data_IF_751486073693
#
_entry.id   IF_751486073693
#
_cell.length_a   1.000
_cell.length_b   1.000
_cell.length_c   1.000
_cell.angle_alpha   90.00
_cell.angle_beta   90.00
_cell.angle_gamma   90.00
#
_symmetry.space_group_name_H-M   'P 1'
#
loop_
_entity.id
_entity.type
_entity.pdbx_description
1 polymer ?
#
# COMPACT_ATOMS: atom_id res chain seq x y z
N UNK A 1 14.96 3.78 9.79
CA UNK A 1 13.18 3.42 9.87
C UNK A 1 12.86 1.75 9.17
N UNK A 2 12.97 1.34 9.67
CA UNK A 2 12.87 -0.50 9.60
C UNK A 2 11.66 -0.77 9.23
N UNK A 3 11.26 -1.57 7.67
CA UNK A 3 10.47 -1.92 7.25
C UNK A 3 9.43 -2.32 8.42
N UNK A 4 9.53 -2.86 9.26
CA UNK A 4 8.98 -3.24 10.70
C UNK A 4 7.84 -2.56 11.18
N UNK A 5 7.77 -1.63 11.47
CA UNK A 5 6.91 -0.92 11.76
C UNK A 5 5.28 -0.33 11.56
N UNK A 6 4.90 -0.33 10.55
CA UNK A 6 3.76 -0.56 11.01
C UNK A 6 3.08 -1.92 10.82
N UNK A 7 2.07 -2.05 11.66
CA UNK A 7 1.30 -3.31 11.32
C UNK A 7 0.89 -3.79 10.55
N UNK A 8 0.87 -4.74 10.26
CA UNK A 8 0.03 -5.26 8.37
C UNK A 8 -1.25 -4.86 7.99
N UNK A 9 -2.07 -4.81 9.28
CA UNK A 9 -3.34 -4.09 9.28
C UNK A 9 -3.60 -2.63 8.42
N UNK A 10 -2.19 -1.67 8.66
CA UNK A 10 -2.44 -0.64 7.76
C UNK A 10 -1.26 -0.46 6.76
N UNK A 11 -1.18 -1.51 6.32
CA UNK A 11 -0.23 -1.69 5.05
C UNK A 11 -1.17 -1.83 3.95
N UNK A 12 -1.17 -1.14 2.34
CA UNK A 12 -1.77 -0.98 1.52
C UNK A 12 -1.91 -3.01 0.79
N UNK A 13 -2.39 -3.37 0.62
CA UNK A 13 -2.80 -5.07 -0.09
C UNK A 13 -2.84 -4.79 -1.32
N UNK A 14 -1.81 -4.76 -2.07
CA UNK A 14 -1.99 -4.59 -3.84
C UNK A 14 -1.91 -6.01 -4.35
N UNK A 15 -3.36 -6.39 -4.95
CA UNK A 15 -3.36 -7.93 -5.58
C UNK A 15 -2.95 -7.79 -6.98
N UNK A 16 -2.16 -8.78 -7.53
CA UNK A 16 -2.07 -9.11 -8.99
C UNK A 16 -2.69 -10.56 -9.13
N UNK A 17 -3.62 -10.32 -10.31
CA UNK A 17 -4.89 -10.86 -10.94
C UNK A 17 -4.52 -11.28 -12.49
N UNK A 18 -4.96 -12.20 -12.74
CA UNK A 18 -4.91 -12.31 -14.17
C UNK A 18 -4.38 -13.82 -14.61
N UNK A 19 -4.66 -14.74 -16.10
CA UNK A 19 -4.74 -15.66 -16.14
C UNK A 19 -3.48 -16.23 -16.07
N UNK A 20 -2.53 -17.89 -15.91
CA UNK A 20 -1.23 -17.99 -16.16
C UNK A 20 -0.57 -17.89 -17.47
N UNK A 21 0.59 -17.35 -17.18
CA UNK A 21 1.61 -17.08 -18.19
C UNK A 21 1.08 -15.56 -18.26
N UNK A 22 0.25 -14.64 -18.38
CA UNK A 22 0.57 -13.76 -18.15
C UNK A 22 1.58 -12.71 -18.06
N UNK A 23 2.27 -12.74 -16.89
CA UNK A 23 3.65 -12.31 -16.25
C UNK A 23 3.25 -12.02 -15.21
N UNK A 24 1.84 -12.22 -14.46
CA UNK A 24 2.61 -11.73 -12.64
C UNK A 24 3.21 -11.75 -12.32
N UNK A 25 4.11 -13.05 -12.09
CA UNK A 25 5.08 -12.85 -10.60
C UNK A 25 6.59 -12.33 -11.65
N UNK A 26 6.52 -12.40 -13.12
CA UNK A 26 7.48 -11.31 -13.40
C UNK A 26 6.97 -9.92 -13.15
N UNK A 27 5.85 -9.69 -13.51
CA UNK A 27 5.33 -8.02 -13.40
C UNK A 27 5.59 -7.51 -11.89
N UNK A 28 5.73 -8.57 -10.76
CA UNK A 28 5.66 -8.10 -9.45
C UNK A 28 7.35 -8.26 -9.45
N UNK A 29 8.33 -9.06 -10.29
CA UNK A 29 9.30 -8.87 -9.73
C UNK A 29 9.67 -7.27 -10.50
N UNK A 30 9.75 -7.15 -11.03
CA UNK A 30 9.91 -5.44 -12.14
C UNK A 30 9.37 -4.02 -11.09
N UNK A 31 8.00 -4.47 -10.67
CA UNK A 31 7.87 -3.54 -9.69
C UNK A 31 8.28 -3.30 -8.62
N UNK A 32 8.46 -4.50 -7.76
CA UNK A 32 9.49 -4.69 -6.60
C UNK A 32 11.23 -3.80 -6.61
N UNK A 33 11.25 -4.40 -7.91
CA UNK A 33 13.05 -3.87 -8.05
C UNK A 33 13.79 -5.22 -7.49
N UNK A 34 13.38 -6.12 -7.16
CA UNK A 34 13.83 -7.19 -6.59
C UNK A 34 13.39 -8.43 -7.30
N UNK A 35 14.74 -9.43 -7.21
CA UNK A 35 14.30 -10.73 -7.86
C UNK A 35 14.16 -11.42 -6.77
N UNK A 36 12.35 -11.43 -6.74
CA UNK A 36 11.78 -12.11 -5.97
C UNK A 36 11.37 -13.84 -6.84
N UNK A 37 11.87 -15.02 -6.79
CA UNK A 37 11.76 -15.71 -7.02
C UNK A 37 10.76 -16.03 -6.10
N UNK A 38 9.55 -16.26 -6.25
CA UNK A 38 8.57 -17.03 -5.24
C UNK A 38 8.69 -18.18 -5.44
N UNK A 39 9.89 -18.82 -4.71
CA UNK A 39 10.44 -19.86 -4.51
C UNK A 39 9.56 -20.02 -2.83
N UNK A 40 8.64 -20.73 -2.93
CA UNK A 40 8.29 -21.28 -1.74
C UNK A 40 9.06 -22.79 -1.70
N UNK A 41 10.10 -22.55 -0.67
CA UNK A 41 11.47 -23.26 -0.24
C UNK A 41 10.49 -24.74 0.54
N UNK A 42 9.29 -24.32 0.83
CA UNK A 42 8.55 -25.93 1.44
C UNK A 42 7.73 -26.40 0.93
N UNK A 43 8.49 -27.51 0.40
CA UNK A 43 7.29 -28.38 -0.42
C UNK A 43 6.53 -29.19 0.44
N UNK A 44 5.57 -28.84 0.36
CA UNK A 44 4.10 -29.98 1.06
C UNK A 44 4.05 -29.34 2.17
N UNK A 45 3.02 -28.37 2.00
CA UNK A 45 2.09 -27.71 3.43
C UNK A 45 1.40 -26.05 2.74
N UNK A 46 0.06 -26.02 2.85
CA UNK A 46 -0.88 -24.66 3.38
C UNK A 46 -0.60 -24.03 1.11
N UNK A 47 -1.71 -24.15 0.75
CA UNK A 47 -2.25 -23.41 -0.19
C UNK A 47 -2.65 -21.65 0.49
N UNK A 48 -1.96 -21.10 1.28
CA UNK A 48 -1.69 -19.80 1.67
C UNK A 48 -0.94 -18.98 0.56
N UNK A 49 -1.97 -17.40 0.28
CA UNK A 49 -1.01 -16.86 -0.78
C UNK A 49 0.21 -16.22 -0.26
N UNK A 50 1.13 -16.07 -1.10
CA UNK A 50 2.55 -15.70 -0.21
C UNK A 50 2.43 -14.19 -0.27
N UNK A 51 2.07 -13.58 0.99
CA UNK A 51 2.16 -12.16 1.15
C UNK A 51 3.36 -11.69 1.54
N UNK A 52 3.82 -10.68 0.79
CA UNK A 52 5.56 -10.10 0.99
C UNK A 52 5.22 -8.62 1.21
N UNK A 53 5.67 -8.08 2.36
CA UNK A 53 5.97 -6.82 2.43
C UNK A 53 7.06 -6.31 2.33
N UNK A 54 6.64 -4.91 1.54
CA UNK A 54 7.70 -3.96 0.93
C UNK A 54 7.39 -2.72 1.26
N UNK A 55 8.48 -1.62 0.42
CA UNK A 55 8.17 -0.57 0.36
C UNK A 55 8.09 -0.32 -1.04
N UNK A 56 7.01 0.27 -1.54
CA UNK A 56 7.01 0.62 -3.04
C UNK A 56 6.56 2.32 -3.05
N UNK A 57 7.76 2.72 -3.42
CA UNK A 57 7.42 4.47 -4.16
C UNK A 57 6.70 4.79 -5.03
N UNK A 58 5.65 5.63 -5.11
CA UNK A 58 5.36 6.26 -4.10
C UNK A 58 4.26 6.13 -3.08
N UNK A 59 4.26 4.73 -3.11
CA UNK A 59 2.74 4.64 -2.09
C UNK A 59 3.80 3.96 -0.57
N UNK A 60 4.10 4.14 -0.67
CA UNK A 60 5.82 3.51 0.93
C UNK A 60 5.26 2.26 1.16
N UNK A 61 4.90 1.65 2.67
CA UNK A 61 5.28 0.33 2.68
C UNK A 61 3.43 -0.57 2.50
N UNK A 62 3.55 -1.78 1.62
CA UNK A 62 2.85 -2.42 0.98
C UNK A 62 2.68 -3.58 1.23
N UNK A 63 1.83 -4.64 1.06
CA UNK A 63 2.10 -5.80 0.92
C UNK A 63 1.62 -6.34 -0.25
N UNK A 64 2.62 -7.04 -0.88
CA UNK A 64 2.17 -7.51 -2.62
C UNK A 64 1.46 -8.88 -2.26
N UNK A 65 -0.07 -9.37 -2.71
CA UNK A 65 -0.52 -10.47 -2.48
C UNK A 65 -0.31 -10.74 -4.51
N UNK A 66 0.48 -12.25 -4.47
CA UNK A 66 0.58 -13.04 -5.57
C UNK A 66 -0.56 -13.63 -5.40
N UNK A 67 -1.53 -13.92 -6.49
CA UNK A 67 -2.46 -15.14 -6.56
C UNK A 67 -1.51 -15.79 -8.13
N UNK A 68 -1.91 -17.52 -7.38
CA UNK A 68 -1.95 -18.32 -8.53
C UNK A 68 -3.00 -18.12 -9.58
N UNK A 69 -2.24 -18.51 -11.30
CA UNK A 69 -2.87 -18.37 -11.85
C UNK A 69 -4.75 -18.99 -12.07
N UNK A 70 -5.66 -17.97 -12.36
CA UNK A 70 -7.07 -18.34 -12.28
C UNK A 70 -6.98 -19.38 -13.83
N UNK A 71 -6.52 -20.13 -13.72
CA UNK A 71 -6.79 -20.91 -15.30
C UNK A 71 -7.16 -22.85 -14.66
N UNK A 72 -8.24 -23.05 -15.22
CA UNK A 72 -8.70 -24.38 -15.19
C UNK A 72 -9.83 -25.04 -15.39
N UNK A 73 -10.55 -25.44 -16.56
CA UNK A 73 -11.58 -26.61 -16.76
C UNK A 73 -11.55 -27.59 -15.61
N UNK A 74 -12.08 -27.51 -14.97
CA UNK A 74 -12.64 -28.72 -14.21
C UNK A 74 -13.02 -28.45 -12.40
N UNK A 75 -13.56 -29.35 -11.72
CA UNK A 75 -13.45 -29.53 -10.17
C UNK A 75 -12.53 -28.34 -9.44
N UNK A 76 -11.28 -28.61 -9.85
CA UNK A 76 -10.48 -27.76 -9.18
C UNK A 76 -10.74 -25.61 -9.39
N UNK A 77 -11.58 -25.14 -10.77
CA UNK A 77 -12.02 -24.27 -11.02
C UNK A 77 -12.76 -23.50 -10.22
N UNK A 78 -13.60 -23.92 -9.42
CA UNK A 78 -14.48 -23.81 -8.37
C UNK A 78 -14.27 -23.68 -6.77
N UNK A 79 -12.91 -24.16 -6.68
CA UNK A 79 -12.25 -23.67 -5.37
C UNK A 79 -11.35 -22.96 -5.70
N UNK A 80 -10.43 -22.56 -6.47
CA UNK A 80 -9.66 -21.17 -6.83
C UNK A 80 -10.59 -20.02 -7.11
N UNK A 81 -11.47 -20.20 -7.61
CA UNK A 81 -12.69 -19.30 -7.80
C UNK A 81 -12.71 -18.47 -6.10
N UNK A 82 -12.70 -19.36 -5.68
CA UNK A 82 -13.17 -19.39 -3.96
C UNK A 82 -11.99 -18.69 -3.18
N UNK A 83 -10.82 -19.05 -3.67
CA UNK A 83 -9.52 -18.78 -3.11
C UNK A 83 -9.40 -17.07 -3.91
N UNK A 84 -9.67 -16.96 -5.02
CA UNK A 84 -9.33 -15.94 -5.53
C UNK A 84 -10.30 -14.67 -4.48
N UNK A 85 -11.39 -15.01 -4.68
CA UNK A 85 -12.21 -14.32 -3.33
C UNK A 85 -12.09 -13.91 -1.74
N UNK A 86 -11.67 -14.74 -1.56
CA UNK A 86 -10.95 -14.89 -0.49
C UNK A 86 -9.60 -13.99 -0.45
N UNK A 87 -8.75 -13.85 -1.53
CA UNK A 87 -7.62 -12.64 -1.72
C UNK A 87 -7.84 -11.44 -2.25
N UNK A 88 -9.19 -11.78 -2.45
CA UNK A 88 -10.00 -10.27 -2.71
C UNK A 88 -10.42 -9.62 -1.70
N UNK A 89 -10.58 -10.23 -0.84
CA UNK A 89 -11.14 -9.73 0.58
C UNK A 89 -10.34 -8.78 1.03
N UNK A 90 -8.69 -8.98 1.02
CA UNK A 90 -7.77 -8.90 1.94
C UNK A 90 -7.13 -8.03 0.75
N UNK A 91 -7.77 -7.15 -0.44
CA UNK A 91 -7.20 -6.44 -1.34
C UNK A 91 -7.12 -5.34 -1.33
N UNK A 92 -6.62 -4.17 -1.86
CA UNK A 92 -6.75 -2.42 -1.56
C UNK A 92 -7.18 -1.95 -2.60
N UNK A 93 -6.07 -2.72 -4.11
CA UNK A 93 -5.85 -2.37 -4.96
C UNK A 93 -5.78 -3.62 -6.16
N UNK A 94 -6.49 -3.58 -6.99
CA UNK A 94 -6.00 -4.61 -7.31
C UNK A 94 -5.56 -4.66 -8.89
N UNK A 95 -4.38 -4.69 -9.86
CA UNK A 95 -3.89 -5.33 -10.86
C UNK A 95 -4.10 -6.48 -11.36
N UNK A 96 -4.88 -6.02 -12.72
CA UNK A 96 -5.22 -7.23 -13.66
C UNK A 96 -4.01 -7.34 -14.44
N UNK A 97 -3.17 -8.45 -14.67
CA UNK A 97 -2.30 -8.78 -15.71
C UNK A 97 -2.92 -9.03 -16.91
N UNK A 98 -2.65 -8.80 -18.00
CA UNK A 98 -3.44 -9.52 -19.22
C UNK A 98 -1.77 -9.37 -19.88
N UNK A 99 -2.43 -10.39 -21.53
CA UNK A 99 -0.96 -10.79 -21.69
C UNK A 99 -1.58 -9.13 -23.15
N UNK A 100 -0.44 -8.38 -23.63
CA UNK A 100 -0.42 -7.34 -24.52
C UNK A 100 -1.11 -7.82 -26.27
N UNK A 101 -0.73 -9.29 -26.34
CA UNK A 101 -0.87 -9.86 -27.72
C UNK A 101 -2.46 -10.30 -27.42
N UNK A 102 -2.59 -11.15 -26.26
CA UNK A 102 -4.00 -11.84 -26.48
C UNK A 102 -5.36 -10.87 -25.83
N UNK A 103 -4.67 -9.37 -25.53
CA UNK A 103 -5.65 -8.80 -24.80
C UNK A 103 -6.61 -9.36 -23.77
N UNK A 104 -8.15 -9.13 -23.76
CA UNK A 104 -8.82 -9.04 -22.59
C UNK A 104 -9.88 -10.27 -23.07
N UNK A 105 -10.01 -11.51 -22.31
CA UNK A 105 -10.82 -12.37 -22.89
C UNK A 105 -11.86 -12.10 -22.03
N UNK A 106 -12.74 -13.68 -21.96
CA UNK A 106 -13.73 -13.59 -20.84
C UNK A 106 -13.74 -13.79 -19.45
N UNK A 107 -12.16 -14.07 -19.14
CA UNK A 107 -11.55 -14.41 -17.46
C UNK A 107 -11.64 -12.97 -17.30
N UNK A 108 -10.87 -12.26 -17.43
CA UNK A 108 -10.58 -10.80 -17.37
C UNK A 108 -11.19 -9.93 -17.07
N UNK A 109 -12.50 -10.47 -18.25
CA UNK A 109 -14.10 -9.20 -18.39
C UNK A 109 -14.57 -10.32 -16.74
N UNK A 110 -14.04 -11.77 -16.15
CA UNK A 110 -15.50 -11.97 -15.12
C UNK A 110 -14.32 -10.77 -13.81
N UNK A 111 -13.33 -10.87 -13.70
CA UNK A 111 -12.34 -10.39 -12.70
C UNK A 111 -12.67 -9.05 -12.55
N UNK A 112 -12.54 -8.42 -13.59
CA UNK A 112 -13.68 -6.72 -13.83
C UNK A 112 -14.64 -6.35 -12.86
N UNK A 113 -15.63 -7.43 -13.19
CA UNK A 113 -16.60 -7.71 -12.89
C UNK A 113 -16.71 -6.91 -11.09
N UNK A 114 -15.93 -8.31 -10.89
CA UNK A 114 -15.70 -8.88 -9.46
C UNK A 114 -15.74 -7.82 -8.81
N UNK A 115 -14.16 -7.26 -9.23
CA UNK A 115 -14.11 -5.86 -8.53
C UNK A 115 -14.85 -4.86 -8.99
N UNK A 116 -15.62 -4.34 -9.93
CA UNK A 116 -16.25 -3.77 -9.50
C UNK A 116 -17.34 -3.49 -8.53
N UNK A 117 -18.12 -4.82 -8.79
CA UNK A 117 -18.99 -5.09 -7.69
C UNK A 117 -18.19 -5.04 -6.23
N UNK A 118 -17.07 -5.30 -5.83
CA UNK A 118 -16.80 -5.57 -4.81
C UNK A 118 -15.77 -3.82 -4.26
N UNK A 119 -15.92 -2.72 -5.38
CA UNK A 119 -15.77 -1.62 -5.21
C UNK A 119 -14.19 -1.46 -5.00
N UNK A 120 -13.31 -2.38 -5.51
CA UNK A 120 -12.18 -2.11 -5.34
C UNK A 120 -11.18 -1.59 -6.56
N UNK A 121 -10.78 -0.52 -6.62
CA UNK A 121 -10.06 0.19 -7.59
C UNK A 121 -9.21 -0.56 -8.03
N UNK A 122 -8.75 -1.01 -9.44
CA UNK A 122 -8.19 -1.50 -10.00
C UNK A 122 -7.19 -0.74 -11.17
N UNK A 123 -5.71 -1.26 -11.45
CA UNK A 123 -5.90 -1.14 -13.18
C UNK A 123 -5.41 -2.58 -13.81
N UNK A 124 -5.49 -2.21 -15.39
CA UNK A 124 -5.05 -3.44 -16.37
C UNK A 124 -3.87 -3.05 -16.72
N UNK A 125 -3.00 -3.85 -16.72
CA UNK A 125 -1.69 -4.02 -16.98
C UNK A 125 -1.49 -5.29 -18.40
N UNK A 126 -1.29 -4.36 -19.29
CA UNK A 126 -1.24 -5.55 -20.28
C UNK A 126 0.19 -5.53 -20.33
N UNK A 127 0.94 -6.96 -19.84
CA UNK A 127 2.41 -7.41 -20.15
C UNK A 127 2.58 -7.50 -21.29
N UNK A 128 4.07 -7.63 -21.51
CA UNK A 128 4.39 -8.16 -22.66
C UNK A 128 4.49 -7.45 -23.75
N UNK A 129 4.36 -6.06 -23.69
CA UNK A 129 4.18 -4.88 -24.88
C UNK A 129 5.48 -4.98 -25.89
N UNK A 130 6.39 -5.29 -25.46
CA UNK A 130 7.70 -5.83 -25.95
C UNK A 130 7.21 -6.42 -27.12
N UNK A 131 6.69 -7.32 -27.31
CA UNK A 131 5.80 -8.57 -28.40
C UNK A 131 5.36 -7.39 -29.26
N UNK A 132 4.67 -6.45 -28.82
CA UNK A 132 3.98 -6.03 -29.71
C UNK A 132 4.84 -5.43 -31.22
N UNK A 133 4.34 -5.13 -32.42
CA UNK A 133 4.68 -4.24 -33.57
C UNK A 133 4.46 -2.62 -33.42
N UNK A 134 3.62 -2.46 -32.32
CA UNK A 134 3.25 -1.12 -32.35
C UNK A 134 2.73 -0.87 -30.60
N UNK A 135 3.09 -0.25 -29.54
CA UNK A 135 2.67 -0.03 -28.11
C UNK A 135 1.21 0.85 -28.58
N UNK A 136 0.32 0.61 -28.13
CA UNK A 136 -1.43 1.33 -28.55
C UNK A 136 -1.11 2.19 -27.20
N UNK A 137 -1.66 3.37 -27.39
CA UNK A 137 -1.70 4.41 -26.32
C UNK A 137 -2.43 3.76 -25.12
N UNK A 138 -1.87 3.96 -23.93
CA UNK A 138 -2.56 3.70 -22.44
C UNK A 138 -3.98 4.62 -22.66
N UNK A 139 -5.03 3.90 -21.87
CA UNK A 139 -6.09 4.48 -21.27
C UNK A 139 -6.11 4.71 -19.83
N UNK A 140 -7.30 5.41 -19.28
CA UNK A 140 -7.08 5.95 -17.80
C UNK A 140 -7.14 4.67 -17.02
N UNK A 141 -7.68 3.76 -16.77
CA UNK A 141 -7.73 3.34 -16.24
C UNK A 141 -6.81 1.15 -16.41
N UNK A 142 -6.38 1.33 -17.90
CA UNK A 142 -5.19 0.52 -18.38
C UNK A 142 -3.94 1.07 -18.85
N UNK A 143 -2.72 0.17 -19.27
CA UNK A 143 -1.31 0.66 -19.53
C UNK A 143 -0.91 -0.75 -19.98
N UNK A 144 0.09 -0.34 -20.74
CA UNK A 144 1.07 -1.03 -21.68
C UNK A 144 2.54 -1.47 -20.63
N UNK A 145 2.86 -2.00 -20.27
CA UNK A 145 3.88 -2.68 -19.46
C UNK A 145 4.84 -3.65 -20.32
N UNK A 146 5.79 -3.52 -19.44
CA UNK A 146 6.98 -5.68 -20.16
C UNK A 146 7.93 -5.16 -19.07
N UNK A 147 7.32 -6.39 -18.35
CA UNK A 147 8.65 -7.02 -17.14
C UNK A 147 9.77 -7.73 -17.39
N UNK A 148 10.00 -7.42 -18.22
CA UNK A 148 10.88 -7.90 -19.00
C UNK A 148 12.10 -6.64 -19.47
N UNK A 149 11.60 -5.36 -19.98
CA UNK A 149 12.65 -4.56 -20.65
C UNK A 149 12.17 -3.18 -19.41
N UNK A 150 11.26 -3.69 -18.41
CA UNK A 150 11.02 -2.38 -17.70
C UNK A 150 10.10 -1.09 -18.13
N UNK A 151 9.61 -1.53 -18.98
CA UNK A 151 8.45 0.06 -20.12
C UNK A 151 7.51 -0.14 -18.96
N UNK A 152 7.09 0.83 -18.85
CA UNK A 152 6.09 1.38 -18.18
C UNK A 152 5.40 1.06 -16.59
N UNK A 153 6.84 0.37 -15.63
CA UNK A 153 6.81 0.11 -14.84
C UNK A 153 6.57 0.84 -13.81
N UNK A 154 7.06 2.31 -13.78
CA UNK A 154 7.33 3.80 -13.55
C UNK A 154 6.02 4.24 -13.08
N UNK A 155 5.17 4.28 -14.76
CA UNK A 155 3.70 4.68 -14.54
C UNK A 155 2.59 4.34 -13.81
N UNK A 156 3.14 2.50 -13.97
CA UNK A 156 2.47 1.40 -13.17
C UNK A 156 2.26 1.73 -12.10
N UNK A 157 3.58 2.08 -10.95
CA UNK A 157 3.64 2.47 -9.38
C UNK A 157 2.78 4.13 -9.21
N UNK A 158 3.00 5.02 -10.24
CA UNK A 158 1.96 6.17 -10.09
C UNK A 158 0.58 6.22 -10.23
N UNK A 159 0.27 5.07 -11.22
CA UNK A 159 -0.77 5.06 -11.21
C UNK A 159 -1.30 4.17 -9.97
N UNK A 160 -0.93 2.82 -9.61
CA UNK A 160 -1.14 2.52 -8.41
C UNK A 160 -0.94 3.74 -7.03
N UNK A 161 -0.01 4.43 -6.82
CA UNK A 161 -0.43 5.65 -5.95
C UNK A 161 -2.19 6.35 -5.99
N UNK A 162 -1.87 6.66 -7.01
CA UNK A 162 -3.41 7.45 -7.59
C UNK A 162 -4.23 7.02 -7.36
N UNK A 163 -4.77 5.58 -7.40
CA UNK A 163 -5.80 4.57 -6.82
C UNK A 163 -5.93 4.63 -5.29
N UNK A 164 -4.94 4.71 -4.54
CA UNK A 164 -5.25 4.70 -3.16
C UNK A 164 -6.17 5.34 -2.87
N UNK A 165 -7.35 5.42 -1.81
CA UNK A 165 -8.64 6.04 -1.40
C UNK A 165 -7.73 7.13 -0.85
N UNK A 166 -8.29 8.37 -1.00
CA UNK A 166 -7.73 9.96 0.02
C UNK A 166 -8.43 9.06 0.95
N UNK A 167 -9.08 8.35 1.56
CA UNK A 167 -9.20 8.36 2.61
C UNK A 167 -8.76 7.22 3.61
N UNK A 168 -7.05 6.54 3.07
CA UNK A 168 -6.06 6.42 3.80
C UNK A 168 -5.33 7.09 3.71
N UNK A 169 -5.73 8.51 3.64
CA UNK A 169 -4.47 9.56 4.02
C UNK A 169 -4.84 9.61 4.82
N UNK A 170 -4.02 9.52 5.75
CA UNK A 170 -3.88 9.70 6.91
C UNK A 170 -5.47 10.14 8.07
N UNK A 171 -6.12 9.00 8.36
CA UNK A 171 -7.18 9.63 9.63
C UNK A 171 -6.61 10.91 10.34
N UNK A 172 -6.93 11.99 9.92
CA UNK A 172 -6.33 13.02 10.71
C UNK A 172 -6.78 13.42 12.00
N UNK A 173 -5.59 12.37 13.12
CA UNK A 173 -6.52 12.06 14.51
C UNK A 173 -7.04 12.92 15.25
N UNK A 174 -6.42 14.16 14.78
CA UNK A 174 -6.94 15.16 15.54
C UNK A 174 -6.98 16.53 14.49
N UNK A 175 -6.60 16.37 13.24
CA UNK A 175 -6.25 17.51 12.07
C UNK A 175 -7.37 18.46 12.37
N UNK A 176 -8.94 17.93 12.25
CA UNK A 176 -10.13 18.52 12.33
C UNK A 176 -10.18 18.89 13.63
N UNK A 177 -9.73 19.14 14.46
CA UNK A 177 -9.59 19.72 16.02
C UNK A 177 -8.97 20.84 16.34
N UNK A 178 -7.81 21.00 15.14
CA UNK A 178 -6.81 21.70 15.47
C UNK A 178 -6.44 23.08 14.19
N UNK A 179 -6.52 24.18 14.38
CA UNK A 179 -6.38 25.09 13.41
C UNK A 179 -4.29 25.49 13.29
N UNK A 180 -4.23 25.94 12.13
CA UNK A 180 -2.89 26.40 12.25
C UNK A 180 -2.23 27.57 13.25
N UNK A 181 -1.19 27.43 13.79
CA UNK A 181 -0.55 27.96 14.65
C UNK A 181 -1.23 27.78 16.39
N UNK A 182 -2.36 26.89 16.40
CA UNK A 182 -2.61 26.30 17.60
C UNK A 182 -1.44 25.60 18.50
N UNK A 183 -1.26 25.77 19.52
CA UNK A 183 -0.24 25.02 20.66
C UNK A 183 -0.76 23.74 21.09
N UNK A 184 -0.71 22.40 20.62
CA UNK A 184 -0.90 21.81 20.91
C UNK A 184 0.35 21.01 22.03
N UNK A 185 -0.02 20.76 23.48
CA UNK A 185 0.81 19.52 24.33
C UNK A 185 0.19 18.07 24.01
N UNK A 186 0.86 17.48 23.81
CA UNK A 186 0.78 15.98 23.65
C UNK A 186 1.09 15.20 24.76
N UNK A 187 0.76 14.75 25.42
CA UNK A 187 1.22 14.14 26.87
C UNK A 187 1.42 12.46 26.59
N UNK A 188 2.58 12.43 26.79
CA UNK A 188 3.29 10.70 26.25
C UNK A 188 3.96 10.01 27.06
N UNK A 189 3.17 9.55 27.93
CA UNK A 189 3.33 8.40 28.66
C UNK A 189 4.60 7.20 28.64
N UNK A 190 5.52 7.41 29.42
CA UNK A 190 7.22 6.52 29.03
C UNK A 190 7.25 5.61 30.12
N UNK A 191 6.44 4.62 30.10
CA UNK A 191 6.21 3.56 30.60
C UNK A 191 7.56 2.42 30.34
N UNK A 192 7.55 1.59 30.91
CA UNK A 192 8.15 -0.04 30.55
C UNK A 192 7.92 -0.73 30.27
N UNK A 193 6.46 -0.98 29.11
CA UNK A 193 6.24 -1.05 28.23
C UNK A 193 6.68 -0.71 26.64
N UNK A 194 6.82 0.61 26.86
CA UNK A 194 7.29 1.47 25.87
C UNK A 194 8.71 0.89 25.42
N UNK A 195 9.34 0.91 23.95
CA UNK A 195 10.77 0.22 23.79
C UNK A 195 11.50 1.57 24.17
N UNK A 196 13.05 0.75 24.60
CA UNK A 196 13.66 2.07 25.12
C UNK A 196 14.05 2.88 23.53
N UNK A 197 14.08 4.03 24.11
CA UNK A 197 14.23 5.36 23.12
C UNK A 197 13.48 5.64 21.84
N UNK A 198 12.38 4.70 21.95
CA UNK A 198 11.41 5.48 20.44
C UNK A 198 10.48 5.17 20.77
N UNK A 199 9.34 6.22 20.61
CA UNK A 199 7.67 6.73 20.72
C UNK A 199 7.46 5.40 19.81
N UNK A 200 5.64 5.18 20.49
CA UNK A 200 5.54 4.04 19.76
C UNK A 200 4.37 4.80 18.79
N UNK A 201 4.06 3.75 17.75
CA UNK A 201 3.12 4.43 16.26
C UNK A 201 1.97 5.65 16.60
N UNK A 202 1.27 4.77 17.57
CA UNK A 202 0.49 6.13 17.90
C UNK A 202 0.81 7.35 18.41
N UNK A 203 1.67 7.27 18.61
CA UNK A 203 2.53 9.02 19.13
C UNK A 203 3.04 9.65 17.78
N UNK A 204 3.52 8.76 17.27
CA UNK A 204 4.16 9.54 15.79
C UNK A 204 2.98 9.76 15.24
N UNK A 205 2.40 9.02 14.98
CA UNK A 205 1.25 9.24 14.13
C UNK A 205 0.24 10.27 14.18
N UNK A 206 0.24 10.33 16.11
CA UNK A 206 -0.16 11.89 16.34
C UNK A 206 0.08 13.01 15.58
N UNK A 207 2.05 13.29 16.76
CA UNK A 207 2.72 14.31 15.99
C UNK A 207 2.72 14.30 14.74
N UNK A 208 2.59 14.09 14.13
CA UNK A 208 2.66 13.96 12.37
C UNK A 208 1.01 14.57 11.94
N UNK A 209 0.39 14.40 12.51
CA UNK A 209 -1.44 14.89 12.40
C UNK A 209 -1.16 16.44 12.94
N UNK A 210 -0.62 16.38 13.84
CA UNK A 210 -0.37 18.21 14.38
C UNK A 210 -0.02 18.84 13.56
N UNK A 211 1.57 18.50 13.06
CA UNK A 211 2.71 19.28 12.12
C UNK A 211 1.68 19.45 10.73
N UNK A 212 0.88 18.77 10.23
CA UNK A 212 -0.04 18.47 8.86
C UNK A 212 -0.77 19.58 8.78
N UNK A 213 -1.20 19.55 10.65
CA UNK A 213 -2.08 21.04 10.60
C UNK A 213 -1.75 22.10 10.46
N UNK A 214 -0.58 22.22 10.86
CA UNK A 214 0.26 23.10 10.91
C UNK A 214 0.12 23.86 12.07
N UNK A 215 -0.18 23.38 13.43
CA UNK A 215 0.08 23.28 14.43
C UNK A 215 1.50 22.85 15.01
N UNK A 216 1.47 24.08 16.38
CA UNK A 216 2.75 23.91 17.38
C UNK A 216 2.50 22.61 18.01
N UNK A 217 3.46 21.90 18.17
CA UNK A 217 2.99 20.70 18.90
C UNK A 217 4.46 20.40 19.76
N UNK A 218 3.93 20.39 21.37
CA UNK A 218 5.27 20.28 22.30
C UNK A 218 4.88 18.86 23.39
N UNK A 219 5.56 18.08 22.73
CA UNK A 219 5.88 16.90 23.34
C UNK A 219 6.41 16.67 24.98
N UNK A 220 5.46 16.30 26.13
CA UNK A 220 6.14 16.18 27.34
C UNK A 220 5.73 14.80 27.66
N UNK A 221 6.29 14.13 28.69
CA UNK A 221 5.59 13.40 29.54
C UNK A 221 4.91 13.71 30.84
N UNK A 222 4.16 12.94 31.36
CA UNK A 222 2.92 13.30 32.01
C UNK A 222 3.28 14.04 33.47
N UNK A 223 4.18 13.59 33.80
CA UNK A 223 5.01 14.39 35.02
C UNK A 223 5.48 15.83 34.66
N UNK A 224 6.15 15.85 33.94
CA UNK A 224 6.57 17.03 32.63
C UNK A 224 5.34 18.13 32.63
N UNK A 225 3.83 17.72 32.85
CA UNK A 225 2.94 18.65 31.57
C UNK A 225 2.82 19.79 32.63
N UNK A 226 2.93 19.89 33.99
CA UNK A 226 2.60 21.60 34.68
C UNK A 226 3.77 22.44 34.51
N UNK A 227 5.01 22.28 34.66
CA UNK A 227 5.96 22.94 34.28
C UNK A 227 5.88 23.42 32.77
N UNK A 228 5.81 22.24 31.80
CA UNK A 228 5.46 23.01 30.34
C UNK A 228 4.51 23.87 30.41
N UNK A 229 3.14 23.51 31.05
CA UNK A 229 2.06 24.87 30.80
C UNK A 229 2.57 25.96 31.13
N UNK A 230 3.21 26.41 32.47
CA UNK A 230 3.76 26.84 33.27
C UNK A 230 4.97 27.98 32.51
N UNK A 231 5.96 27.00 31.64
CA UNK A 231 6.68 27.78 30.39
C UNK A 231 6.31 28.61 29.35
N UNK A 232 5.16 27.47 28.97
CA UNK A 232 4.32 28.40 27.91
C UNK A 232 3.61 29.28 27.95
N UNK A 233 3.08 29.71 29.21
CA UNK A 233 2.13 31.10 29.60
C UNK A 233 3.21 32.18 30.22
N UNK A 234 4.20 31.49 30.23
CA UNK A 234 5.50 32.78 30.46
C UNK A 234 5.79 33.54 28.93
N UNK A 235 5.43 34.72 28.77
CA UNK A 235 6.52 35.33 28.14
C UNK A 235 7.63 36.00 27.90
N UNK A 236 8.01 35.51 26.29
CA UNK A 236 9.04 35.09 26.10
C UNK A 236 9.88 36.60 26.21
N UNK A 237 10.53 37.06 27.10
CA UNK A 237 11.19 37.99 27.44
C UNK A 237 12.51 38.15 25.82
N UNK A 238 12.28 39.36 25.41
CA UNK A 238 12.68 39.65 23.93
C UNK A 238 13.89 39.94 24.58
N UNK A 239 15.23 39.10 23.74
CA UNK A 239 16.49 39.64 24.26
C UNK A 239 16.63 41.00 23.80
N UNK A 240 17.39 41.72 24.59
CA UNK A 240 17.54 43.01 24.90
C UNK A 240 18.29 43.40 23.76
N UNK A 241 18.47 44.29 22.82
CA UNK A 241 19.66 44.70 21.83
C UNK A 241 20.92 44.99 22.25
#
# INVERSE_FOLDING_TARGET
MSLNDKPAAERVHIGFFGLRNAGKSSLVNAVTGQNLALVSDIKGTTTDPVQKTMELLPIGPVVIIDTPGIDDEGELGSMRVERAEKMLQKTDIAVLVADAAAGLGEHEGRLMRIFTDKKIPFVIAFNKCDLLSAIPKSKSNSLYVSAKTGFGIDELKNRLGKLLPSAKHERMLIGDLVSPNDIVVLVTPIDESAPKGRLILPQQQMIRSILDAAAVNIVVKDTELEAALAAIATPLESPMP
#
